data_IF_725816621053
#
_entry.id   IF_725816621053
#
_cell.length_a   1.000
_cell.length_b   1.000
_cell.length_c   1.000
_cell.angle_alpha   90.00
_cell.angle_beta   90.00
_cell.angle_gamma   90.00
#
_symmetry.space_group_name_H-M   'P 1'
#
loop_
_entity.id
_entity.type
_entity.pdbx_description
1 polymer ?
#
# COMPACT_ATOMS: atom_id res chain seq x y z
N UNK A 1 6.77 8.47 -88.92
CA UNK A 1 7.73 8.59 -87.68
C UNK A 1 6.98 8.28 -86.33
N UNK A 2 6.80 7.51 -85.37
CA UNK A 2 5.97 6.79 -84.49
C UNK A 2 6.60 7.49 -82.74
N UNK A 3 5.88 8.46 -82.21
CA UNK A 3 5.99 8.91 -81.00
C UNK A 3 5.47 8.54 -79.50
N UNK A 4 6.54 6.95 -79.23
CA UNK A 4 5.55 6.21 -78.11
C UNK A 4 5.79 7.42 -76.79
N UNK A 5 4.40 7.76 -76.58
CA UNK A 5 4.15 8.26 -75.79
C UNK A 5 3.65 7.79 -74.26
N UNK A 6 4.60 7.59 -73.54
CA UNK A 6 4.56 7.02 -72.46
C UNK A 6 3.59 7.89 -70.79
N UNK A 7 2.23 7.41 -70.87
CA UNK A 7 1.23 8.25 -69.94
C UNK A 7 1.93 7.81 -68.19
N UNK A 8 2.37 9.01 -67.54
CA UNK A 8 2.55 8.23 -66.42
C UNK A 8 1.82 8.46 -65.63
N UNK A 9 1.65 7.56 -64.58
CA UNK A 9 0.70 6.73 -64.00
C UNK A 9 0.93 7.07 -62.70
N UNK A 10 0.04 7.78 -61.98
CA UNK A 10 0.15 8.22 -60.79
C UNK A 10 -0.21 7.24 -59.22
N UNK A 11 -0.88 6.19 -60.04
CA UNK A 11 -1.38 5.34 -59.11
C UNK A 11 -0.51 4.78 -57.50
N UNK A 12 0.46 5.42 -57.48
CA UNK A 12 1.55 4.99 -55.94
C UNK A 12 1.43 6.15 -54.79
N UNK A 13 0.89 7.37 -55.55
CA UNK A 13 1.26 8.38 -54.35
C UNK A 13 0.22 8.93 -53.28
N UNK A 14 -0.92 7.53 -53.14
CA UNK A 14 -1.83 7.33 -51.98
C UNK A 14 -1.49 6.20 -51.00
N UNK A 15 -0.20 5.71 -51.79
CA UNK A 15 0.49 4.16 -50.78
C UNK A 15 0.72 4.79 -49.34
N UNK A 16 2.02 5.87 -49.44
CA UNK A 16 2.36 6.31 -48.39
C UNK A 16 1.73 6.70 -47.15
N UNK A 17 0.43 7.95 -47.98
CA UNK A 17 -0.51 8.38 -46.86
C UNK A 17 -1.67 7.70 -46.30
N UNK A 18 -2.24 6.80 -47.05
CA UNK A 18 -3.06 5.81 -46.30
C UNK A 18 -2.19 4.78 -45.57
N UNK A 19 -0.82 4.39 -45.45
CA UNK A 19 0.00 3.76 -44.76
C UNK A 19 0.22 4.20 -43.62
N UNK A 20 0.51 5.43 -43.73
CA UNK A 20 0.84 6.37 -42.53
C UNK A 20 -0.48 6.78 -41.77
N UNK A 21 -1.81 7.37 -41.86
CA UNK A 21 -3.04 7.17 -41.45
C UNK A 21 -3.20 5.75 -40.84
N UNK A 22 -3.05 4.66 -40.88
CA UNK A 22 -3.34 3.07 -40.36
C UNK A 22 -2.95 2.90 -38.95
N UNK A 23 -1.18 3.54 -39.67
CA UNK A 23 -0.29 3.63 -38.19
C UNK A 23 -0.73 4.67 -36.95
N UNK A 24 -1.10 5.20 -38.06
CA UNK A 24 -0.66 6.82 -36.54
C UNK A 24 -2.82 6.35 -35.73
N UNK A 25 -3.70 5.49 -36.61
CA UNK A 25 -5.02 5.03 -36.24
C UNK A 25 -4.33 4.54 -35.26
N UNK A 26 -3.53 3.04 -35.63
CA UNK A 26 -3.19 2.28 -34.67
C UNK A 26 -2.65 2.74 -33.32
N UNK A 27 -1.06 3.43 -33.37
CA UNK A 27 -0.61 4.43 -31.80
C UNK A 27 -1.75 4.76 -31.25
N UNK A 28 -2.57 5.81 -31.68
CA UNK A 28 -3.56 6.34 -31.42
C UNK A 28 -4.29 5.58 -30.59
N UNK A 29 -5.09 4.60 -31.41
CA UNK A 29 -6.19 3.28 -29.83
C UNK A 29 -4.75 3.25 -28.82
N UNK A 30 -4.24 2.57 -29.30
CA UNK A 30 -2.77 2.30 -28.13
C UNK A 30 -2.45 3.10 -27.46
N UNK A 31 -2.62 4.74 -27.43
CA UNK A 31 -2.21 5.73 -27.07
C UNK A 31 -3.05 5.69 -25.72
N UNK A 32 -4.25 5.66 -25.82
CA UNK A 32 -5.81 5.67 -25.01
C UNK A 32 -5.66 4.39 -24.25
N UNK A 33 -5.96 3.17 -25.10
CA UNK A 33 -6.48 2.20 -24.69
C UNK A 33 -5.18 0.54 -24.05
N UNK A 34 -4.26 1.15 -24.73
CA UNK A 34 -3.01 0.29 -24.01
C UNK A 34 -2.45 0.10 -22.78
N UNK A 35 -1.90 -1.09 -22.23
CA UNK A 35 -1.42 -1.34 -20.99
C UNK A 35 -0.61 -0.68 -20.29
N UNK A 36 0.17 0.42 -21.34
CA UNK A 36 0.99 1.99 -20.70
C UNK A 36 0.68 3.16 -21.49
N UNK A 37 -0.85 2.91 -21.53
CA UNK A 37 -1.46 4.46 -22.53
C UNK A 37 -2.00 4.86 -21.25
N UNK A 38 -2.49 6.38 -21.45
CA UNK A 38 -3.25 7.44 -20.90
C UNK A 38 -4.08 6.60 -19.56
N UNK A 39 -4.80 6.10 -20.16
CA UNK A 39 -6.14 5.49 -19.29
C UNK A 39 -5.29 4.39 -17.94
N UNK A 40 -4.37 4.17 -18.21
CA UNK A 40 -3.78 2.82 -17.10
C UNK A 40 -2.63 3.25 -16.54
N UNK A 41 -2.47 4.83 -16.70
CA UNK A 41 -1.63 5.63 -16.30
C UNK A 41 -2.81 6.34 -14.87
N UNK A 42 -3.57 7.06 -15.49
CA UNK A 42 -4.63 7.41 -14.31
C UNK A 42 -4.88 6.49 -13.23
N UNK A 43 -5.42 5.12 -14.18
CA UNK A 43 -5.63 4.06 -13.23
C UNK A 43 -4.33 3.63 -12.02
N UNK A 44 -3.60 3.58 -12.42
CA UNK A 44 -2.39 3.62 -11.65
C UNK A 44 -1.55 4.93 -10.64
N UNK A 45 -1.86 6.00 -11.46
CA UNK A 45 -1.87 6.86 -9.89
C UNK A 45 -2.76 6.87 -9.13
N UNK A 46 -4.22 6.60 -9.83
CA UNK A 46 -5.27 6.39 -8.45
C UNK A 46 -4.49 5.06 -7.49
N UNK A 47 -4.18 3.87 -8.06
CA UNK A 47 -3.85 2.74 -6.92
C UNK A 47 -2.65 3.23 -5.60
N UNK A 48 -1.66 4.24 -6.77
CA UNK A 48 -0.28 4.39 -5.76
C UNK A 48 -0.80 5.55 -4.93
N UNK A 49 -2.28 5.99 -5.24
CA UNK A 49 -2.41 7.16 -3.95
C UNK A 49 -3.30 6.40 -3.03
N UNK A 50 -3.84 5.02 -3.37
CA UNK A 50 -4.74 4.37 -2.49
C UNK A 50 -3.42 3.46 -1.48
N UNK A 51 -2.72 2.34 -2.11
CA UNK A 51 -1.39 2.10 -1.11
C UNK A 51 -0.58 2.93 -0.33
N UNK A 52 -0.47 4.36 -0.86
CA UNK A 52 0.20 5.25 0.10
C UNK A 52 -0.42 5.29 0.83
N UNK A 53 -1.91 5.69 0.67
CA UNK A 53 -2.79 5.94 2.47
C UNK A 53 -2.98 4.71 3.24
N UNK A 54 -3.16 3.36 2.41
CA UNK A 54 -3.09 2.21 3.53
C UNK A 54 -1.51 1.80 4.29
N UNK A 55 -0.34 2.11 3.27
CA UNK A 55 1.26 2.43 4.16
C UNK A 55 1.04 3.25 5.12
N UNK A 56 0.42 4.21 5.23
CA UNK A 56 0.96 5.50 5.79
C UNK A 56 -0.27 5.20 6.97
N UNK A 57 -1.21 4.49 6.96
CA UNK A 57 -2.17 4.04 7.90
C UNK A 57 -1.46 3.11 8.82
N UNK A 58 -1.09 2.04 8.56
CA UNK A 58 -0.35 0.84 8.93
C UNK A 58 1.16 1.09 9.74
N UNK A 59 2.08 2.29 9.06
CA UNK A 59 2.97 3.28 9.28
C UNK A 59 2.48 3.62 10.71
N UNK A 60 1.58 4.20 11.04
CA UNK A 60 0.82 4.67 12.16
C UNK A 60 0.53 4.31 13.23
N UNK A 61 -0.24 3.04 12.92
CA UNK A 61 -0.52 1.81 13.72
C UNK A 61 0.76 1.17 14.57
N UNK A 62 2.13 0.91 13.53
CA UNK A 62 3.27 0.91 14.08
C UNK A 62 4.01 1.55 15.06
N UNK A 63 4.42 2.64 14.41
CA UNK A 63 4.63 3.87 15.70
C UNK A 63 4.17 3.92 17.24
N UNK A 64 2.54 3.79 16.85
CA UNK A 64 2.16 3.95 18.61
C UNK A 64 1.90 2.78 19.14
N UNK A 65 2.31 1.32 18.46
CA UNK A 65 2.51 0.38 19.09
C UNK A 65 4.31 0.16 19.70
N UNK A 66 4.98 0.64 18.80
CA UNK A 66 6.18 0.86 19.25
C UNK A 66 6.34 1.95 20.23
N UNK A 67 5.76 2.95 20.26
CA UNK A 67 5.15 3.76 21.68
C UNK A 67 5.37 3.44 22.58
N UNK A 68 4.25 2.79 23.22
CA UNK A 68 3.38 1.66 23.70
C UNK A 68 4.51 0.47 24.67
N UNK A 69 4.66 -0.07 23.31
CA UNK A 69 6.27 -1.22 23.91
C UNK A 69 7.64 -0.36 24.43
N UNK A 70 7.79 0.52 24.11
CA UNK A 70 8.74 1.31 24.69
C UNK A 70 8.74 1.62 26.12
N UNK A 71 7.18 2.53 26.38
CA UNK A 71 6.78 2.93 27.74
C UNK A 71 6.47 1.64 28.72
N UNK A 72 6.45 -0.06 27.85
CA UNK A 72 6.70 -1.09 28.60
C UNK A 72 8.01 -1.65 29.13
N UNK A 73 9.18 -0.78 28.18
CA UNK A 73 10.69 -1.22 28.42
C UNK A 73 11.24 -0.62 29.17
N UNK A 74 10.81 0.96 29.36
CA UNK A 74 11.61 1.59 30.15
C UNK A 74 11.43 1.56 31.57
N UNK A 75 11.87 0.87 32.35
CA UNK A 75 11.79 -0.08 33.80
C UNK A 75 11.84 -1.57 33.25
N UNK A 76 13.27 -2.15 33.13
CA UNK A 76 13.21 -3.91 33.53
C UNK A 76 11.89 -3.85 34.51
N UNK A 77 11.46 -5.07 33.64
CA UNK A 77 10.07 -5.57 34.03
C UNK A 77 10.78 -6.37 35.28
N UNK A 78 10.16 -5.88 36.45
CA UNK A 78 10.69 -5.29 38.01
C UNK A 78 10.27 -6.68 38.69
N UNK A 79 11.68 -7.85 38.80
CA UNK A 79 11.29 -8.84 39.67
C UNK A 79 10.54 -9.06 40.72
N UNK A 80 10.18 -7.92 41.26
CA UNK A 80 9.01 -7.37 42.26
C UNK A 80 7.89 -7.49 42.01
N UNK A 81 7.57 -6.63 40.92
CA UNK A 81 6.10 -6.82 40.08
C UNK A 81 5.84 -8.32 39.97
N UNK A 82 6.67 -8.65 39.21
CA UNK A 82 6.70 -10.21 38.86
C UNK A 82 6.23 -11.27 39.77
N UNK A 83 7.02 -10.94 41.24
CA UNK A 83 6.88 -11.69 42.87
C UNK A 83 5.06 -11.20 43.49
N UNK A 84 4.68 -9.95 42.97
CA UNK A 84 3.37 -9.22 43.86
C UNK A 84 2.85 -9.78 42.53
N UNK A 85 2.40 -10.02 41.71
CA UNK A 85 1.49 -10.80 39.99
C UNK A 85 1.39 -12.33 40.73
N UNK A 86 2.40 -12.90 40.75
CA UNK A 86 2.46 -13.88 40.92
C UNK A 86 1.99 -14.64 42.60
N UNK A 87 2.31 -13.96 43.49
CA UNK A 87 1.25 -13.85 45.02
C UNK A 87 0.06 -13.87 44.85
N UNK A 88 -0.12 -12.61 44.26
CA UNK A 88 -1.69 -12.19 43.84
C UNK A 88 -2.59 -13.07 43.30
N UNK A 89 -1.97 -14.04 42.49
CA UNK A 89 -2.60 -15.21 42.16
C UNK A 89 -2.65 -16.66 42.48
N UNK A 90 -1.85 -16.50 43.28
CA UNK A 90 -1.67 -17.51 44.21
C UNK A 90 -2.44 -17.65 45.26
N UNK A 91 -2.54 -16.37 46.08
CA UNK A 91 -3.24 -15.97 47.54
C UNK A 91 -1.70 -16.04 48.58
N UNK A 92 -0.61 -16.04 48.08
CA UNK A 92 0.50 -16.35 49.09
C UNK A 92 1.08 -14.58 49.81
N UNK A 93 1.50 -15.00 50.82
CA UNK A 93 1.38 -13.60 51.81
C UNK A 93 3.25 -14.05 52.58
N UNK A 94 4.42 -13.39 52.36
CA UNK A 94 5.60 -13.49 52.96
C UNK A 94 5.16 -13.35 54.55
N UNK A 95 6.24 -14.66 55.78
CA UNK A 95 6.09 -14.48 56.72
C UNK A 95 6.15 -13.14 57.31
N UNK A 96 6.05 -11.81 56.76
CA UNK A 96 6.60 -10.63 57.66
C UNK A 96 5.28 -9.66 57.35
N UNK A 97 4.60 -10.38 56.30
CA UNK A 97 3.27 -9.33 56.07
C UNK A 97 1.72 -9.90 56.46
N UNK A 98 1.08 -8.69 57.12
CA UNK A 98 -0.57 -8.76 57.28
C UNK A 98 -1.82 -8.60 56.03
N UNK A 99 -1.81 -9.76 56.15
CA UNK A 99 -3.23 -10.02 55.18
C UNK A 99 -4.40 -9.36 55.65
N UNK A 100 -5.33 -8.45 54.86
CA UNK A 100 -6.70 -7.64 55.71
C UNK A 100 -7.56 -8.15 54.71
N UNK A 101 -8.38 -9.63 55.16
CA UNK A 101 -9.43 -10.30 54.58
C UNK A 101 -10.62 -8.68 54.65
N UNK A 102 -10.97 -8.25 53.59
CA UNK A 102 -11.92 -6.84 53.61
C UNK A 102 -13.19 -7.96 53.39
N UNK A 103 -14.50 -7.56 54.26
CA UNK A 103 -15.84 -7.89 54.26
C UNK A 103 -16.26 -8.02 52.68
N UNK A 104 -16.46 -9.02 52.18
CA UNK A 104 -18.07 -8.64 50.94
C UNK A 104 -18.25 -7.93 50.71
N UNK A 105 -18.38 -6.44 50.35
CA UNK A 105 -18.89 -5.72 50.23
C UNK A 105 -20.35 -6.10 49.45
N UNK A 106 -21.46 -6.52 49.77
CA UNK A 106 -22.64 -6.57 49.12
C UNK A 106 -23.27 -5.27 48.69
N UNK A 107 -22.62 -5.61 47.09
CA UNK A 107 -23.61 -4.66 46.26
C UNK A 107 -24.57 -5.64 45.47
#
# INVERSE_FOLDING_TARGET
>A
MWTRQHKQRNTGRLIIPSLCVLFLAYFGFHAYHGEFGIYSKYQLEARAVELQAQLDAVKARRVDLERRVQLMHEGTLEKDMLDEQARKALNLSHADEITIMLPASAK
#
